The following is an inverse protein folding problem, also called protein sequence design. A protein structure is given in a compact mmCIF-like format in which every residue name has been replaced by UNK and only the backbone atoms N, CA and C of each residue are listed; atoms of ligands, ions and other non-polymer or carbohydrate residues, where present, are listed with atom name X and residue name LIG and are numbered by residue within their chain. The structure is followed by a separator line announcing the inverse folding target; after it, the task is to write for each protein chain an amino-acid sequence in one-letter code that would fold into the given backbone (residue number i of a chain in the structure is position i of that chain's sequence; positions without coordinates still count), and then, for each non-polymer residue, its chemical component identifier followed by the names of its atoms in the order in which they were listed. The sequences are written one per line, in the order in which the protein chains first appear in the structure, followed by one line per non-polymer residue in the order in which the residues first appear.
data_IF_981393305085
#
_entry.id   IF_981393305085
#
_cell.length_a   1.000
_cell.length_b   1.000
_cell.length_c   1.000
_cell.angle_alpha   90.00
_cell.angle_beta   90.00
_cell.angle_gamma   90.00
#
_symmetry.space_group_name_H-M   'P 1'
#
loop_
_entity.id
_entity.type
_entity.pdbx_description
1 polymer ?
#
# COMPACT_ATOMS: atom_id res chain seq x y z
N UNK A 1 2.44 1.18 -24.39
CA UNK A 1 1.48 2.24 -24.11
C UNK A 1 0.93 1.87 -22.77
N UNK A 2 1.13 2.69 -21.57
CA UNK A 2 0.23 2.62 -20.25
C UNK A 2 -1.24 2.41 -20.25
N UNK A 3 -1.82 1.51 -19.94
CA UNK A 3 -3.38 1.60 -20.13
C UNK A 3 -3.93 2.18 -18.19
N UNK A 4 -4.85 2.91 -18.38
CA UNK A 4 -5.50 2.98 -17.51
C UNK A 4 -6.56 2.25 -16.98
N UNK A 5 -6.50 1.89 -16.09
CA UNK A 5 -7.47 1.07 -15.50
C UNK A 5 -8.90 1.96 -15.20
N UNK A 6 -10.04 2.00 -15.70
CA UNK A 6 -11.68 2.65 -15.50
C UNK A 6 -12.32 1.80 -15.20
N UNK A 7 -13.11 2.21 -13.79
CA UNK A 7 -13.83 2.04 -13.09
C UNK A 7 -15.35 2.46 -13.40
N UNK A 8 -15.96 2.30 -13.49
CA UNK A 8 -17.34 2.54 -13.98
C UNK A 8 -18.80 2.20 -13.46
N UNK A 9 -19.16 2.87 -12.36
CA UNK A 9 -20.31 2.85 -11.03
C UNK A 9 -21.65 3.53 -12.08
N UNK A 10 -22.58 2.62 -13.17
CA UNK A 10 -23.35 2.34 -13.41
C UNK A 10 -24.60 2.82 -12.00
N UNK A 11 -24.68 3.97 -11.87
CA UNK A 11 -26.49 4.02 -10.56
C UNK A 11 -27.74 4.02 -12.12
N UNK A 12 -28.39 3.01 -11.56
CA UNK A 12 -29.61 2.95 -13.24
C UNK A 12 -30.62 2.02 -12.65
N UNK A 13 -31.65 2.15 -12.99
CA UNK A 13 -32.51 0.83 -13.33
C UNK A 13 -32.13 -0.02 -13.83
N UNK A 14 -31.57 -0.99 -13.60
CA UNK A 14 -31.48 -2.38 -14.39
C UNK A 14 -32.64 -3.33 -14.80
N UNK A 15 -32.69 -4.43 -15.17
CA UNK A 15 -33.60 -4.88 -15.58
C UNK A 15 -34.38 -6.46 -14.13
N UNK A 16 -35.02 -6.70 -13.58
CA UNK A 16 -35.00 -7.03 -12.51
C UNK A 16 -34.23 -8.63 -12.31
N UNK A 17 -33.91 -8.97 -13.28
CA UNK A 17 -33.07 -10.28 -13.21
C UNK A 17 -31.19 -9.79 -13.76
N UNK A 18 -31.05 -9.16 -13.42
CA UNK A 18 -29.56 -8.15 -14.13
C UNK A 18 -28.69 -8.29 -12.62
N UNK A 19 -27.93 -9.48 -12.13
CA UNK A 19 -27.18 -8.63 -11.01
C UNK A 19 -25.71 -8.79 -11.81
N UNK A 20 -25.02 -7.91 -12.55
CA UNK A 20 -23.90 -7.30 -13.08
C UNK A 20 -23.00 -7.94 -12.77
N UNK A 21 -22.74 -9.20 -13.96
CA UNK A 21 -21.75 -10.29 -14.25
C UNK A 21 -20.47 -9.04 -14.40
N UNK A 22 -19.37 -9.06 -13.80
CA UNK A 22 -17.97 -8.34 -13.95
C UNK A 22 -17.00 -9.73 -14.89
N UNK A 23 -17.95 -10.59 -15.65
CA UNK A 23 -17.50 -11.79 -16.26
C UNK A 23 -16.45 -11.52 -17.31
N UNK A 24 -15.28 -10.57 -17.50
CA UNK A 24 -14.49 -10.44 -18.67
C UNK A 24 -13.32 -9.93 -18.14
N UNK A 25 -12.44 -10.91 -18.25
CA UNK A 25 -11.08 -10.46 -17.55
C UNK A 25 -10.52 -8.96 -18.56
N UNK A 26 -9.88 -7.87 -18.35
CA UNK A 26 -9.45 -6.79 -18.93
C UNK A 26 -9.50 -5.30 -18.42
N UNK A 27 -9.32 -4.50 -19.18
CA UNK A 27 -8.68 -3.30 -18.42
C UNK A 27 -10.02 -2.34 -17.81
N UNK A 28 -11.19 -2.88 -17.85
CA UNK A 28 -12.24 -2.47 -17.27
C UNK A 28 -13.36 -3.33 -16.50
N UNK A 29 -13.82 -2.76 -15.44
CA UNK A 29 -14.58 -3.51 -14.68
C UNK A 29 -15.71 -2.54 -14.55
N UNK A 30 -16.85 -3.18 -14.82
CA UNK A 30 -18.73 -3.06 -14.53
C UNK A 30 -18.59 -3.69 -13.45
N UNK A 31 -19.12 -2.77 -12.31
CA UNK A 31 -20.10 -2.93 -11.31
C UNK A 31 -21.67 -2.52 -11.35
N UNK A 32 -22.91 -2.96 -11.01
CA UNK A 32 -23.89 -2.13 -11.00
C UNK A 32 -24.50 -2.92 -9.90
N UNK A 33 -25.19 -1.69 -9.12
CA UNK A 33 -26.20 -1.53 -8.27
C UNK A 33 -27.55 -2.03 -8.37
N UNK A 34 -28.12 -2.55 -9.48
CA UNK A 34 -29.35 -2.08 -10.31
C UNK A 34 -30.51 -2.87 -9.71
N UNK A 35 -30.87 -4.21 -8.84
CA UNK A 35 -32.14 -5.15 -9.13
C UNK A 35 -32.72 -4.62 -7.54
N UNK A 36 -33.96 -4.71 -7.63
CA UNK A 36 -34.55 -5.09 -6.32
C UNK A 36 -34.48 -6.29 -5.99
N UNK A 37 -33.70 -6.48 -4.55
CA UNK A 37 -32.93 -7.63 -3.89
C UNK A 37 -31.16 -8.00 -4.33
N UNK A 38 -30.89 -6.90 -5.14
CA UNK A 38 -29.61 -7.39 -5.06
C UNK A 38 -28.84 -5.67 -3.76
N UNK A 39 -29.29 -5.44 -2.97
CA UNK A 39 -29.19 -4.25 -1.88
C UNK A 39 -30.30 -4.16 -0.98
N UNK A 40 -29.89 -4.90 0.17
CA UNK A 40 -30.26 -4.32 1.30
C UNK A 40 -30.10 -3.77 2.66
N UNK A 41 -30.75 -2.72 2.35
CA UNK A 41 -30.05 -1.46 3.41
C UNK A 41 -30.57 -1.83 4.35
N UNK A 42 -30.87 -2.79 5.50
CA UNK A 42 -30.61 -3.17 6.52
C UNK A 42 -29.01 -3.40 6.93
N UNK A 43 -28.05 -4.20 5.88
CA UNK A 43 -27.21 -4.32 5.93
C UNK A 43 -25.84 -3.01 5.89
N UNK A 44 -26.31 -1.80 5.60
CA UNK A 44 -25.83 -0.42 5.47
C UNK A 44 -25.55 0.34 7.00
N UNK A 45 -25.91 -0.55 7.80
CA UNK A 45 -25.61 0.30 9.55
C UNK A 45 -24.24 -0.64 9.61
N UNK A 46 -23.75 -1.78 8.87
CA UNK A 46 -22.62 -2.80 8.93
C UNK A 46 -21.26 -1.82 8.68
N UNK A 47 -21.99 -0.95 7.25
CA UNK A 47 -20.44 0.19 6.91
C UNK A 47 -20.20 1.16 8.24
N UNK A 48 -20.54 1.49 9.19
CA UNK A 48 -20.42 2.20 10.75
C UNK A 48 -19.59 1.82 11.53
N UNK A 49 -19.58 0.02 11.76
CA UNK A 49 -19.04 -0.75 12.92
C UNK A 49 -18.30 -2.07 12.49
N UNK A 50 -18.88 -2.22 11.16
CA UNK A 50 -18.38 -3.15 10.36
C UNK A 50 -17.52 -3.48 9.17
N UNK A 51 -15.93 -3.78 8.86
CA UNK A 51 -15.75 -4.23 7.76
C UNK A 51 -16.17 -3.42 6.48
N UNK A 52 -16.54 -3.86 5.70
CA UNK A 52 -17.33 -3.78 4.03
C UNK A 52 -18.80 -3.92 4.29
N UNK A 53 -19.50 -3.15 3.85
CA UNK A 53 -20.71 -3.38 3.54
C UNK A 53 -20.99 -3.79 2.17
N UNK A 54 -22.10 -4.68 2.19
CA UNK A 54 -22.60 -5.66 0.40
C UNK A 54 -22.30 -4.85 -0.43
N UNK A 55 -22.39 -4.05 -0.71
CA UNK A 55 -22.30 -3.48 -1.99
C UNK A 55 -20.82 -3.06 -2.27
N UNK A 56 -19.75 -2.62 -1.42
CA UNK A 56 -18.85 -2.46 -1.60
C UNK A 56 -17.89 -3.77 -1.22
N UNK A 57 -18.23 -4.89 -0.70
CA UNK A 57 -17.88 -6.21 -0.48
C UNK A 57 -18.32 -6.49 -2.03
N UNK A 58 -19.20 -6.97 -2.65
CA UNK A 58 -19.57 -7.01 -4.07
C UNK A 58 -18.59 -6.17 -5.13
N UNK A 59 -18.71 -4.76 -5.01
CA UNK A 59 -17.79 -3.89 -5.93
C UNK A 59 -16.06 -4.73 -5.67
N UNK A 60 -15.48 -4.63 -4.66
CA UNK A 60 -14.71 -4.72 -4.36
C UNK A 60 -14.17 -6.93 -4.60
N UNK A 61 -14.80 -7.32 -4.33
CA UNK A 61 -15.51 -9.24 -4.95
C UNK A 61 -14.96 -9.46 -6.37
N UNK A 62 -15.96 -8.48 -7.52
CA UNK A 62 -15.93 -8.33 -8.93
C UNK A 62 -14.74 -7.94 -9.32
N UNK A 63 -14.12 -6.94 -8.46
CA UNK A 63 -12.69 -5.92 -9.17
C UNK A 63 -11.29 -6.77 -8.80
N UNK A 64 -11.67 -7.63 -7.85
CA UNK A 64 -10.67 -8.75 -7.79
C UNK A 64 -10.72 -10.23 -8.35
N UNK A 65 -11.26 -10.35 -8.79
CA UNK A 65 -11.89 -11.45 -10.27
C UNK A 65 -10.82 -10.77 -11.38
N UNK A 66 -11.37 -9.68 -11.76
CA UNK A 66 -10.67 -9.07 -13.00
C UNK A 66 -9.04 -9.05 -12.57
N UNK A 67 -8.47 -9.29 -11.67
CA UNK A 67 -7.20 -9.38 -10.83
C UNK A 67 -6.59 -10.97 -10.83
N UNK A 68 -7.76 -11.65 -11.87
CA UNK A 68 -7.23 -13.32 -12.04
C UNK A 68 -7.50 -14.04 -10.56
N UNK A 69 -8.04 -13.50 -9.38
CA UNK A 69 -8.31 -14.16 -8.01
C UNK A 69 -9.60 -15.14 -8.30
N UNK A 70 -9.52 -16.41 -8.06
CA UNK A 70 -10.65 -17.55 -8.14
C UNK A 70 -11.49 -17.25 -6.77
N UNK A 71 -12.55 -18.40 -6.31
CA UNK A 71 -13.06 -18.45 -5.33
C UNK A 71 -12.23 -19.22 -4.52
N UNK A 72 -11.19 -18.90 -3.07
CA UNK A 72 -10.83 -19.72 -1.94
C UNK A 72 -12.26 -19.62 -1.18
N UNK A 73 -12.25 -21.36 -1.25
CA UNK A 73 -13.62 -21.71 -0.23
C UNK A 73 -13.01 -22.07 1.25
N UNK A 74 -12.19 -21.39 1.64
CA UNK A 74 -10.94 -21.26 3.11
C UNK A 74 -11.91 -20.45 4.27
N UNK A 75 -12.46 -19.89 3.77
CA UNK A 75 -13.12 -19.29 4.82
C UNK A 75 -14.70 -18.30 4.45
N UNK A 76 -15.68 -18.91 5.11
CA UNK A 76 -16.89 -18.04 4.62
C UNK A 76 -17.11 -16.54 4.95
N UNK A 77 -15.96 -15.83 5.46
CA UNK A 77 -15.99 -14.45 5.88
C UNK A 77 -15.33 -13.67 4.33
N UNK A 78 -14.17 -14.66 3.98
CA UNK A 78 -13.41 -14.11 2.91
C UNK A 78 -13.81 -13.32 1.57
N UNK A 79 -13.71 -12.26 1.07
CA UNK A 79 -14.07 -11.35 0.15
C UNK A 79 -14.77 -12.18 -1.00
N UNK A 80 -13.41 -13.41 -1.36
CA UNK A 80 -13.51 -13.89 -2.59
C UNK A 80 -14.34 -15.49 -1.94
N UNK A 81 -15.35 -15.69 -1.37
CA UNK A 81 -15.72 -16.11 -0.89
C UNK A 81 -16.81 -16.55 -2.17
N UNK A 82 -17.49 -17.54 -2.54
CA UNK A 82 -18.36 -17.12 -3.78
C UNK A 82 -18.73 -18.63 -4.42
N UNK A 83 -19.19 -18.25 -5.79
CA UNK A 83 -19.32 -19.82 -6.54
C UNK A 83 -18.56 -20.91 -6.60
N UNK A 84 -19.37 -22.47 -6.43
CA UNK A 84 -18.14 -23.19 -6.31
C UNK A 84 -17.73 -23.64 -4.61
N UNK A 85 -18.26 -22.14 -3.81
CA UNK A 85 -17.98 -22.76 -2.10
C UNK A 85 -19.91 -23.09 -1.24
N UNK A 86 -19.85 -23.57 -0.25
CA UNK A 86 -20.56 -23.59 0.13
C UNK A 86 -21.37 -22.34 1.01
N UNK A 87 -22.37 -21.88 -0.17
CA UNK A 87 -23.03 -20.52 -0.18
C UNK A 87 -23.95 -20.25 1.48
N UNK A 88 -24.30 -21.39 1.50
CA UNK A 88 -24.67 -21.33 2.50
C UNK A 88 -24.59 -21.39 4.24
N UNK A 89 -23.04 -21.34 4.44
CA UNK A 89 -22.28 -20.58 5.41
C UNK A 89 -21.68 -19.04 5.23
N UNK A 90 -21.87 -18.34 4.25
CA UNK A 90 -21.63 -17.08 3.80
C UNK A 90 -21.79 -16.50 4.96
N UNK A 91 -20.70 -15.47 5.28
CA UNK A 91 -21.07 -14.55 6.10
C UNK A 91 -21.41 -13.08 5.55
N UNK A 92 -22.52 -12.79 6.26
CA UNK A 92 -22.82 -11.23 6.03
C UNK A 92 -21.33 -9.94 6.26
N UNK A 93 -20.19 -10.69 7.19
CA UNK A 93 -19.11 -9.58 7.24
C UNK A 93 -18.06 -10.23 6.64
N UNK A 94 -17.34 -9.26 5.57
CA UNK A 94 -16.60 -9.44 4.66
C UNK A 94 -15.40 -9.29 5.45
N UNK A 95 -14.20 -10.00 4.68
CA UNK A 95 -12.51 -9.83 4.77
C UNK A 95 -12.21 -10.00 4.02
N UNK A 96 -11.20 -9.07 3.19
CA UNK A 96 -9.75 -9.28 2.38
C UNK A 96 -8.85 -10.09 3.11
N UNK A 97 -8.82 -11.30 2.57
CA UNK A 97 -7.83 -12.32 2.71
C UNK A 97 -7.56 -12.14 4.23
N UNK A 98 -8.19 -12.03 4.99
CA UNK A 98 -8.04 -12.15 6.76
C UNK A 98 -6.44 -12.62 7.12
N UNK A 99 -6.09 -14.06 6.68
CA UNK A 99 -4.19 -14.66 6.80
C UNK A 99 -3.26 -14.35 5.70
N UNK A 100 -3.79 -13.22 4.52
CA UNK A 100 -3.13 -12.65 3.79
C UNK A 100 -2.12 -14.43 3.18
N UNK A 101 -3.12 -15.35 2.91
CA UNK A 101 -2.30 -16.34 2.57
C UNK A 101 -2.82 -17.04 1.01
N UNK A 102 -4.05 -16.27 0.59
CA UNK A 102 -4.59 -17.27 -0.72
C UNK A 102 -4.33 -15.80 -2.03
N UNK A 103 -4.58 -14.62 -1.61
CA UNK A 103 -4.47 -13.84 -3.18
C UNK A 103 -3.73 -12.35 -2.89
N UNK A 104 -4.03 -11.96 -1.00
CA UNK A 104 -3.17 -11.05 -0.44
C UNK A 104 -1.62 -11.69 -0.36
N UNK A 105 -0.33 -10.91 -1.17
CA UNK A 105 1.06 -12.13 -0.60
C UNK A 105 0.97 -13.23 -0.81
N UNK A 106 0.01 -13.80 -1.52
CA UNK A 106 0.17 -15.27 -2.15
C UNK A 106 -0.71 -15.36 -3.29
N UNK A 107 -0.61 -16.60 -3.98
CA UNK A 107 -1.42 -16.39 -5.28
C UNK A 107 -2.38 -18.11 -5.16
N UNK A 108 -2.45 -18.45 -4.22
CA UNK A 108 -3.04 -20.07 -3.95
C UNK A 108 -4.35 -20.41 -4.60
N UNK A 109 -5.32 -18.45 -4.72
CA UNK A 109 -6.46 -18.22 -5.30
C UNK A 109 -6.32 -17.68 -6.67
N UNK A 110 -5.18 -18.12 -7.50
CA UNK A 110 -4.86 -17.80 -8.85
C UNK A 110 -3.98 -16.62 -8.81
N UNK A 111 -4.02 -15.50 -8.42
CA UNK A 111 -3.39 -14.38 -8.45
C UNK A 111 -2.47 -13.79 -7.02
N UNK A 112 -1.40 -13.22 -7.24
CA UNK A 112 -1.08 -12.47 -5.74
C UNK A 112 -1.82 -10.86 -6.08
N UNK A 113 -3.05 -10.43 -5.49
CA UNK A 113 -3.14 -8.98 -5.94
C UNK A 113 -2.56 -7.66 -5.70
N UNK A 114 -1.44 -7.99 -4.81
CA UNK A 114 -0.27 -7.25 -4.34
C UNK A 114 0.40 -7.35 -5.41
N UNK A 115 0.94 -7.94 -6.53
CA UNK A 115 1.68 -8.14 -7.56
C UNK A 115 1.49 -7.39 -9.11
N UNK A 116 -0.13 -6.62 -8.99
CA UNK A 116 -0.86 -6.58 -9.94
C UNK A 116 -0.63 -4.93 -10.28
N UNK A 117 -0.52 -4.44 -11.48
CA UNK A 117 -0.94 -2.74 -11.89
C UNK A 117 -1.54 -2.14 -11.08
N UNK A 118 -2.83 -2.27 -10.58
CA UNK A 118 -3.36 -1.28 -9.61
C UNK A 118 -3.13 -0.90 -8.36
N UNK A 119 -2.48 -1.74 -8.26
CA UNK A 119 -1.32 -1.41 -6.94
C UNK A 119 0.27 -1.06 -7.25
N UNK A 120 0.74 -0.93 -7.99
CA UNK A 120 1.99 -0.45 -8.67
C UNK A 120 2.02 0.31 -9.81
N UNK A 121 2.48 1.56 -9.27
CA UNK A 121 2.24 2.57 -10.07
C UNK A 121 3.32 2.83 -11.11
N UNK A 122 3.66 1.63 -11.44
CA UNK A 122 5.02 1.38 -12.92
C UNK A 122 6.24 1.91 -13.05
N UNK A 123 6.25 2.58 -11.75
CA UNK A 123 7.93 2.87 -10.96
C UNK A 123 8.96 1.52 -10.68
N UNK A 124 8.46 -0.06 -10.76
CA UNK A 124 8.79 -1.01 -10.13
C UNK A 124 9.03 -1.33 -8.74
N UNK A 125 8.59 -0.14 -7.89
CA UNK A 125 8.41 0.15 -6.72
C UNK A 125 7.47 -0.94 -5.93
N UNK A 126 7.24 -1.50 -5.32
CA UNK A 126 6.59 -2.59 -4.42
C UNK A 126 5.59 -1.47 -3.93
N UNK A 127 5.16 -0.11 -3.33
CA UNK A 127 4.57 0.40 -3.06
C UNK A 127 4.85 2.35 -3.64
N UNK A 128 3.42 2.82 -4.12
CA UNK A 128 3.09 3.68 -4.12
C UNK A 128 3.72 4.76 -3.02
N UNK A 129 5.12 5.89 -3.96
CA UNK A 129 5.68 6.46 -2.75
C UNK A 129 4.83 7.78 -2.13
N UNK A 130 4.41 7.61 -1.16
CA UNK A 130 3.66 8.56 -0.17
C UNK A 130 4.90 9.83 0.44
N UNK A 131 4.63 10.96 0.62
CA UNK A 131 5.62 11.56 1.24
C UNK A 131 5.51 11.33 2.49
N UNK A 132 6.42 11.03 3.31
CA UNK A 132 6.96 10.85 5.06
C UNK A 132 6.56 9.55 4.93
N UNK A 133 6.38 9.02 4.11
CA UNK A 133 6.26 7.24 4.53
C UNK A 133 7.95 6.52 4.08
N UNK A 134 7.88 5.22 4.86
CA UNK A 134 8.80 4.22 4.53
C UNK A 134 8.44 2.79 4.55
N UNK A 135 8.55 2.21 4.43
CA UNK A 135 8.05 0.58 4.15
C UNK A 135 9.36 -0.17 4.76
N UNK A 136 9.03 -1.13 5.38
CA UNK A 136 10.07 -2.34 6.21
C UNK A 136 10.70 -2.89 5.47
N UNK A 137 12.08 -2.79 5.19
CA UNK A 137 12.50 -3.69 4.15
C UNK A 137 12.76 -2.86 3.23
N UNK A 138 12.43 -1.68 2.64
CA UNK A 138 12.84 -0.98 0.99
C UNK A 138 13.41 0.72 1.24
N UNK A 139 14.71 0.93 0.96
CA UNK A 139 15.30 1.63 0.62
C UNK A 139 14.09 2.72 1.04
N UNK A 140 14.56 4.05 1.85
CA UNK A 140 13.81 5.18 2.17
C UNK A 140 14.63 6.50 1.94
N UNK A 141 14.29 7.14 0.93
CA UNK A 141 15.48 8.50 1.36
C UNK A 141 14.29 9.77 2.31
N UNK A 142 15.43 10.00 3.14
CA UNK A 142 15.21 10.46 4.64
C UNK A 142 16.36 11.51 4.46
N UNK A 143 17.26 11.95 3.33
CA UNK A 143 17.33 13.51 2.89
C UNK A 143 18.75 13.26 1.65
N UNK A 144 17.96 14.55 1.29
CA UNK A 144 18.64 15.25 -0.32
C UNK A 144 19.43 16.35 -0.67
N UNK A 145 20.10 16.51 0.80
CA UNK A 145 21.00 17.97 0.87
C UNK A 145 21.88 18.21 0.27
N UNK A 146 22.41 19.85 -0.05
CA UNK A 146 23.21 20.20 -1.11
C UNK A 146 24.03 20.98 0.44
N UNK A 147 25.48 21.41 0.11
CA UNK A 147 25.99 21.85 1.11
C UNK A 147 27.30 22.22 -0.06
N UNK A 148 27.53 23.72 0.51
CA UNK A 148 28.94 24.39 0.30
C UNK A 148 29.99 23.60 0.82
N UNK A 149 30.20 23.42 1.98
CA UNK A 149 31.28 23.05 2.51
C UNK A 149 31.17 22.07 3.84
N UNK A 150 31.48 20.94 3.70
CA UNK A 150 31.24 19.86 4.85
C UNK A 150 32.52 19.09 4.90
N UNK A 151 32.91 18.52 6.07
CA UNK A 151 33.61 17.63 6.60
C UNK A 151 33.09 16.64 7.21
N UNK A 152 33.15 15.12 6.27
CA UNK A 152 33.06 13.64 6.75
C UNK A 152 31.63 13.37 6.15
N UNK A 153 31.29 11.87 6.70
CA UNK A 153 30.12 11.34 5.96
C UNK A 153 28.68 11.95 6.93
N UNK A 154 27.53 12.02 6.14
CA UNK A 154 26.40 12.18 7.00
C UNK A 154 25.67 10.91 7.29
N UNK A 155 25.23 11.15 8.67
CA UNK A 155 25.18 9.76 9.28
C UNK A 155 23.40 9.91 9.86
N UNK A 156 22.90 8.86 9.40
CA UNK A 156 21.42 9.23 9.80
C UNK A 156 20.95 8.63 11.06
N UNK A 157 20.72 9.09 12.13
CA UNK A 157 20.64 8.52 13.59
C UNK A 157 19.02 8.70 13.80
N UNK A 158 18.63 7.43 14.50
CA UNK A 158 17.46 7.31 14.82
C UNK A 158 16.96 7.35 16.73
N UNK A 159 15.72 7.85 17.08
CA UNK A 159 15.79 7.99 18.32
C UNK A 159 14.89 6.70 18.93
N UNK A 160 15.83 6.19 19.60
CA UNK A 160 15.00 4.74 20.06
C UNK A 160 15.57 5.05 21.59
N UNK A 161 14.52 4.44 22.63
CA UNK A 161 14.43 4.27 23.68
C UNK A 161 15.12 6.14 24.40
N UNK A 162 14.75 7.60 23.51
CA UNK A 162 15.35 8.13 24.24
C UNK A 162 16.54 8.75 23.90
N UNK A 163 17.51 7.83 22.83
CA UNK A 163 19.36 8.06 22.51
C UNK A 163 18.90 7.97 21.17
N UNK A 164 19.87 8.94 20.86
CA UNK A 164 19.98 8.77 19.35
C UNK A 164 21.63 7.68 18.76
N UNK A 165 20.70 6.27 18.16
CA UNK A 165 21.58 5.77 17.52
C UNK A 165 21.76 5.36 16.28
N UNK A 166 22.83 5.71 15.52
CA UNK A 166 23.41 5.81 14.19
C UNK A 166 22.95 4.54 13.42
N UNK A 167 22.25 5.04 12.23
CA UNK A 167 21.84 3.78 11.60
C UNK A 167 22.72 3.60 10.45
N UNK A 168 22.78 4.72 9.64
CA UNK A 168 23.61 4.07 8.36
C UNK A 168 24.25 5.49 8.43
N UNK A 169 25.99 5.36 7.49
CA UNK A 169 26.73 6.14 7.19
C UNK A 169 26.89 7.03 5.49
N UNK A 170 26.61 7.56 4.86
CA UNK A 170 26.78 8.04 3.67
C UNK A 170 27.80 9.30 3.40
N UNK A 171 28.28 8.53 2.03
CA UNK A 171 29.54 9.75 1.83
C UNK A 171 28.69 10.35 0.77
N UNK A 172 29.08 12.04 0.80
CA UNK A 172 28.91 12.91 0.02
C UNK A 172 29.56 12.58 -1.67
N UNK A 173 29.29 13.24 -2.77
CA UNK A 173 28.95 13.45 -3.92
C UNK A 173 29.63 14.67 -4.82
N UNK A 174 30.26 14.87 -5.42
CA UNK A 174 29.97 16.34 -6.15
C UNK A 174 28.81 16.60 -7.25
N UNK A 175 28.05 17.47 -7.33
CA UNK A 175 26.98 17.85 -8.61
C UNK A 175 27.93 18.51 -9.99
N UNK A 176 27.11 18.90 -10.62
CA UNK A 176 27.48 19.78 -12.11
C UNK A 176 27.79 20.94 -11.40
N UNK A 177 27.47 21.71 -10.38
CA UNK A 177 27.36 22.91 -9.83
C UNK A 177 28.88 23.33 -8.95
N UNK A 178 29.90 22.43 -8.92
CA UNK A 178 30.71 21.45 -7.54
C UNK A 178 30.24 21.31 -6.03
N UNK A 179 28.58 21.51 -5.81
CA UNK A 179 28.44 21.41 -4.62
C UNK A 179 28.65 20.10 -4.27
N UNK A 180 28.85 20.13 -2.73
CA UNK A 180 28.89 18.38 -1.83
C UNK A 180 27.23 18.06 -1.87
N UNK A 181 26.53 16.63 -2.11
CA UNK A 181 25.39 16.80 -2.24
C UNK A 181 25.41 14.90 -0.94
N UNK A 182 24.41 15.00 -0.57
CA UNK A 182 24.41 13.51 0.18
C UNK A 182 22.81 12.90 -0.26
N UNK A 183 22.78 12.02 -0.67
CA UNK A 183 22.08 11.07 -1.08
C UNK A 183 21.52 10.25 -0.37
N UNK A 184 20.99 10.75 1.18
CA UNK A 184 21.00 9.31 2.39
C UNK A 184 19.44 8.78 2.35
N UNK A 185 19.71 7.36 2.06
CA UNK A 185 18.47 6.24 2.02
C UNK A 185 18.18 5.59 3.33
N UNK A 186 17.45 4.98 3.80
CA UNK A 186 17.54 4.31 5.14
C UNK A 186 16.61 3.30 4.84
N UNK A 187 17.33 1.83 5.48
CA UNK A 187 16.35 0.64 5.37
C UNK A 187 15.67 0.35 6.61
N UNK A 188 14.19 0.63 6.93
CA UNK A 188 13.83 1.13 8.18
C UNK A 188 13.53 -0.76 8.57
N UNK A 189 13.77 -1.45 9.83
CA UNK A 189 13.12 -2.81 9.76
C UNK A 189 12.16 -3.46 10.90
N UNK A 190 11.46 -1.90 11.24
CA UNK A 190 10.44 -2.43 12.24
C UNK A 190 9.17 -1.18 11.77
N UNK A 191 8.12 -1.19 11.67
CA UNK A 191 6.77 -0.51 11.76
C UNK A 191 6.84 0.69 12.80
N UNK A 192 6.36 1.58 12.79
CA UNK A 192 5.51 2.58 13.70
C UNK A 192 6.15 3.98 12.98
N UNK A 193 5.58 4.71 14.11
CA UNK A 193 6.35 6.48 13.98
C UNK A 193 7.77 6.73 13.87
N UNK A 194 8.74 6.64 13.55
CA UNK A 194 10.06 6.45 14.01
C UNK A 194 10.63 8.36 13.43
N UNK A 195 11.77 8.77 14.56
CA UNK A 195 12.21 9.74 14.55
C UNK A 195 13.49 9.66 14.14
N UNK A 196 14.00 10.25 13.19
CA UNK A 196 15.24 10.52 12.54
C UNK A 196 15.82 11.62 12.87
N UNK A 197 17.26 11.93 12.78
CA UNK A 197 18.09 13.27 12.37
C UNK A 197 19.35 12.95 11.26
N UNK A 198 19.75 14.22 11.21
CA UNK A 198 21.07 14.49 10.19
C UNK A 198 22.48 14.35 11.40
N UNK A 199 23.15 13.76 11.37
CA UNK A 199 24.30 14.20 12.24
C UNK A 199 25.73 14.09 11.16
N UNK A 200 26.48 15.18 11.67
CA UNK A 200 27.96 14.85 10.51
C UNK A 200 28.86 15.15 12.24
N UNK A 201 29.95 14.54 12.00
CA UNK A 201 30.77 14.36 13.46
C UNK A 201 31.84 15.56 12.86
N UNK A 202 32.41 16.14 13.77
CA UNK A 202 33.06 16.86 14.01
C UNK A 202 34.59 16.64 13.22
N UNK A 203 35.29 17.20 12.36
CA UNK A 203 36.57 17.42 11.96
C UNK A 203 37.56 18.22 12.21
N UNK A 204 39.02 18.13 12.11
CA UNK A 204 39.75 19.26 12.33
C UNK A 204 39.52 20.61 11.01
N UNK A 205 38.41 20.32 10.11
CA UNK A 205 37.82 21.49 9.68
C UNK A 205 36.74 21.88 9.88
N UNK A 206 36.04 20.96 10.31
CA UNK A 206 34.27 20.98 10.26
C UNK A 206 33.88 20.97 11.49
N UNK A 207 33.08 21.89 12.17
CA UNK A 207 32.50 21.72 13.24
C UNK A 207 30.84 20.77 13.43
N UNK A 208 30.98 19.86 14.31
CA UNK A 208 29.97 18.81 14.53
C UNK A 208 28.60 19.41 13.38
N UNK A 209 27.91 18.91 12.79
CA UNK A 209 26.46 19.65 12.43
C UNK A 209 25.28 18.29 13.09
N UNK A 210 24.45 19.12 13.72
CA UNK A 210 23.44 18.33 14.22
C UNK A 210 21.97 18.55 13.01
N UNK A 211 21.08 17.77 12.41
CA UNK A 211 20.20 18.47 11.94
C UNK A 211 18.65 18.52 13.00
N UNK A 212 17.74 19.44 12.37
CA UNK A 212 16.31 18.92 13.30
C UNK A 212 15.91 17.30 13.07
N UNK A 213 15.40 17.12 14.17
CA UNK A 213 14.89 15.77 14.11
C UNK A 213 13.33 16.09 13.01
N UNK A 214 13.38 15.20 12.54
CA UNK A 214 11.83 14.73 11.77
C UNK A 214 11.43 13.23 12.00
N UNK A 215 10.16 13.03 11.46
CA UNK A 215 8.98 11.76 11.62
C UNK A 215 9.47 11.02 10.30
N UNK A 216 8.91 9.85 10.19
CA UNK A 216 8.54 8.61 9.32
C UNK A 216 7.62 7.67 9.63
N UNK A 217 6.61 7.86 9.10
CA UNK A 217 5.42 6.55 9.13
C UNK A 217 6.33 5.36 8.40
N UNK A 218 6.77 4.55 9.17
CA UNK A 218 7.06 3.23 8.77
C UNK A 218 6.11 2.12 8.60
N UNK A 219 5.42 1.97 7.71
CA UNK A 219 4.65 0.92 7.31
C UNK A 219 5.26 -0.69 6.24
N UNK A 220 4.29 -1.64 6.56
CA UNK A 220 5.05 -2.93 6.02
C UNK A 220 4.64 -2.79 4.42
#
# INVERSE_FOLDING_TARGET
MLGKNMFFIIDGKLSKDYCGLASQPGNTGLSTPGSDNCWYPEFGFISSERKLNTSSSTIAHELIHNLGVGHPCKNPSDLMYGTGCDLDKESGEKVIDEDSSLYVGASKAGANILDLKVWKDGSGKKYIPLSDVCYVGEPCMVSNGTWTNVGGELIIQERIAGKWINLQKFKSKRNAANKIVFNAAITPKEKGVRTYREYIAPTKKFTAYTGRPFTRNVVY
#
